data_IF_706464922906
#
_entry.id   IF_706464922906
#
_cell.length_a   1.000
_cell.length_b   1.000
_cell.length_c   1.000
_cell.angle_alpha   90.00
_cell.angle_beta   90.00
_cell.angle_gamma   90.00
#
_symmetry.space_group_name_H-M   'P 1'
#
loop_
_entity.id
_entity.type
_entity.pdbx_description
1 polymer ?
#
# COMPACT_ATOMS: atom_id res chain seq x y z
N UNK A 1 -7.17 -4.36 1.91
CA UNK A 1 -7.74 -3.74 3.32
C UNK A 1 -9.25 -3.53 3.36
N UNK A 2 -10.08 -3.86 2.75
CA UNK A 2 -11.51 -3.48 1.61
C UNK A 2 -12.62 -3.05 3.28
N UNK A 3 -12.05 -4.16 4.42
CA UNK A 3 -13.20 -4.24 5.83
C UNK A 3 -12.50 -3.01 6.41
N UNK A 4 -13.21 -2.21 6.71
CA UNK A 4 -13.66 -1.33 8.34
C UNK A 4 -12.70 -1.44 9.28
N UNK A 5 -13.08 -2.55 10.15
CA UNK A 5 -12.97 -3.32 11.35
C UNK A 5 -10.91 -3.57 11.09
N UNK A 6 -10.87 -4.15 9.97
CA UNK A 6 -9.16 -4.19 9.56
C UNK A 6 -8.68 -2.91 9.71
N UNK A 7 -8.68 -2.15 8.76
CA UNK A 7 -8.32 -0.64 8.89
C UNK A 7 -7.88 -0.34 10.29
N UNK A 8 -9.34 -0.40 11.30
CA UNK A 8 -8.97 0.21 12.39
C UNK A 8 -8.08 -0.53 13.83
N UNK A 9 -8.26 -1.96 13.23
CA UNK A 9 -7.28 -2.76 14.22
C UNK A 9 -5.49 -1.98 13.60
N UNK A 10 -5.09 -1.77 12.56
CA UNK A 10 -4.50 -1.18 12.02
C UNK A 10 -3.73 0.33 12.11
N UNK A 11 -5.08 0.88 12.92
CA UNK A 11 -4.94 2.31 14.00
C UNK A 11 -4.65 3.21 12.07
N UNK A 12 -5.16 2.98 11.08
CA UNK A 12 -5.54 3.66 9.98
C UNK A 12 -6.67 4.58 10.33
N UNK A 13 -6.54 6.22 9.54
CA UNK A 13 -8.04 7.04 9.66
C UNK A 13 -8.81 6.00 8.33
N UNK A 14 -10.04 6.86 8.68
CA UNK A 14 -10.97 6.36 7.81
C UNK A 14 -10.73 6.18 6.10
N UNK A 15 -9.96 7.77 6.00
CA UNK A 15 -9.40 8.04 4.56
C UNK A 15 -8.30 7.17 4.34
N UNK A 16 -7.83 6.70 4.89
CA UNK A 16 -6.96 6.06 4.62
C UNK A 16 -6.55 4.93 3.90
N UNK A 17 -6.19 4.54 2.58
CA UNK A 17 -6.09 3.52 2.05
C UNK A 17 -4.89 2.86 2.11
N UNK A 18 -4.67 1.41 1.39
CA UNK A 18 -3.17 0.72 0.95
C UNK A 18 -3.12 -0.81 1.09
N UNK A 19 -1.86 -1.35 1.10
CA UNK A 19 -1.57 -2.10 0.97
C UNK A 19 -0.85 -2.80 2.01
N UNK A 20 -1.15 -4.07 2.87
CA UNK A 20 -0.33 -4.65 3.64
C UNK A 20 1.01 -5.31 3.48
N UNK A 21 1.70 -4.70 4.45
CA UNK A 21 3.60 -5.54 3.71
C UNK A 21 3.29 -6.80 4.90
N UNK A 22 2.87 -7.86 3.78
CA UNK A 22 2.73 -9.49 4.36
C UNK A 22 4.07 -10.40 4.98
N UNK A 23 5.42 -9.97 3.73
CA UNK A 23 6.69 -9.93 4.24
C UNK A 23 7.45 -9.13 3.33
N UNK A 24 9.05 -8.87 3.90
CA UNK A 24 10.00 -8.53 3.26
C UNK A 24 11.04 -9.20 3.51
N UNK A 25 11.75 -9.58 1.79
CA UNK A 25 12.55 -10.33 1.36
C UNK A 25 13.79 -9.89 2.59
N UNK A 26 14.37 -10.51 3.27
CA UNK A 26 15.58 -10.32 4.07
C UNK A 26 17.04 -9.60 2.95
N UNK A 27 17.37 -10.07 2.11
CA UNK A 27 18.09 -10.10 1.12
C UNK A 27 17.62 -8.23 0.48
N UNK A 28 16.70 -7.58 0.71
CA UNK A 28 16.02 -6.61 0.10
C UNK A 28 16.43 -4.94 1.10
N UNK A 29 17.37 -4.27 0.27
CA UNK A 29 17.46 -2.90 1.19
C UNK A 29 16.14 -2.54 1.79
N UNK A 30 15.37 -2.59 2.11
CA UNK A 30 14.17 -2.27 2.34
C UNK A 30 13.48 -2.85 3.99
N UNK A 31 14.56 -4.39 4.28
CA UNK A 31 14.20 -5.17 4.89
C UNK A 31 14.41 -4.58 6.48
N UNK A 32 15.60 -2.98 6.22
CA UNK A 32 15.97 -2.45 7.86
C UNK A 32 14.93 -1.32 7.90
N UNK A 33 13.87 -1.03 6.78
CA UNK A 33 13.10 -0.29 7.34
C UNK A 33 11.63 -0.64 7.41
N UNK A 34 11.40 -1.32 6.23
CA UNK A 34 9.83 -1.84 6.19
C UNK A 34 9.50 -3.32 7.08
N UNK A 35 8.80 -3.34 7.60
CA UNK A 35 8.65 -4.59 8.34
C UNK A 35 6.71 -5.20 7.92
N UNK A 36 6.66 -6.79 8.80
CA UNK A 36 5.92 -7.16 8.55
C UNK A 36 4.37 -6.09 9.20
N UNK A 37 3.36 -6.52 9.12
CA UNK A 37 2.00 -5.01 9.20
C UNK A 37 2.14 -3.36 9.52
N UNK A 38 3.38 -3.77 8.31
CA UNK A 38 3.60 -2.07 7.90
C UNK A 38 2.57 -1.78 6.61
N UNK A 39 1.69 -0.57 6.72
CA UNK A 39 1.04 -0.37 5.49
C UNK A 39 1.31 0.85 5.06
N UNK A 40 1.47 0.20 3.33
CA UNK A 40 1.88 1.13 2.45
C UNK A 40 0.52 1.85 2.02
N UNK A 41 0.41 3.57 2.32
CA UNK A 41 -0.36 4.10 1.36
C UNK A 41 -0.15 4.54 0.76
N UNK A 42 0.95 5.14 0.48
CA UNK A 42 1.76 5.98 -0.81
C UNK A 42 2.86 5.25 -1.31
N UNK A 43 3.49 5.67 -2.52
CA UNK A 43 4.81 5.31 -3.44
C UNK A 43 4.91 6.39 -4.20
N UNK A 44 5.87 7.21 -3.96
CA UNK A 44 6.42 8.26 -4.94
C UNK A 44 5.68 9.71 -4.45
N UNK A 45 4.78 9.41 -3.17
CA UNK A 45 3.67 10.29 -3.49
C UNK A 45 2.65 10.08 -3.88
N UNK A 46 2.57 8.93 -4.90
CA UNK A 46 1.24 8.42 -5.36
C UNK A 46 0.57 7.79 -4.20
N UNK A 47 -0.87 7.77 -4.25
CA UNK A 47 -2.05 6.76 -2.86
C UNK A 47 -2.12 5.85 -3.90
N UNK A 48 -2.15 4.53 -3.18
CA UNK A 48 -2.67 3.15 -3.00
C UNK A 48 -3.80 2.79 -2.45
N UNK A 49 -4.46 2.35 -3.40
CA UNK A 49 -5.60 1.69 -2.29
C UNK A 49 -5.45 0.29 -2.07
N UNK A 50 -6.79 -0.17 -1.35
CA UNK A 50 -6.87 -1.27 -0.98
C UNK A 50 -6.70 -2.30 -1.65
N UNK A 51 -6.65 -2.54 -2.65
CA UNK A 51 -6.60 -3.57 -3.79
C UNK A 51 -5.21 -3.29 -4.29
N UNK A 52 -4.39 -2.37 -4.35
CA UNK A 52 -2.92 -2.31 -5.15
C UNK A 52 -3.05 -1.56 -5.96
N UNK A 53 -4.10 -0.82 -6.16
CA UNK A 53 -4.23 0.23 -7.49
C UNK A 53 -3.74 1.30 -6.99
N UNK A 54 -3.28 2.16 -8.20
CA UNK A 54 -2.91 3.91 -8.04
C UNK A 54 -4.17 4.10 -9.25
N UNK A 55 -4.59 5.77 -8.91
CA UNK A 55 -4.92 6.41 -10.31
C UNK A 55 -4.60 6.97 -11.10
N UNK A 56 -4.34 6.04 -12.94
CA UNK A 56 -3.66 6.29 -13.60
C UNK A 56 -3.88 7.70 -14.43
N UNK A 57 -5.42 7.24 -15.13
CA UNK A 57 -6.16 8.48 -15.74
C UNK A 57 -8.13 7.88 -15.44
N UNK A 58 -8.33 9.02 -16.20
CA UNK A 58 -9.95 9.03 -16.16
C UNK A 58 -10.43 7.67 -16.81
N UNK A 59 -10.99 6.64 -15.38
CA UNK A 59 -12.20 5.63 -15.47
C UNK A 59 -10.94 4.43 -15.73
N UNK A 60 -9.44 4.79 -15.70
CA UNK A 60 -8.29 3.85 -15.35
C UNK A 60 -7.58 3.56 -14.18
N UNK A 61 -7.25 2.97 -13.42
CA UNK A 61 -6.50 2.61 -12.73
C UNK A 61 -5.37 1.56 -12.98
N UNK A 62 -4.59 1.25 -12.61
CA UNK A 62 -3.19 0.53 -12.66
C UNK A 62 -2.56 0.06 -11.74
N UNK A 63 -2.21 -1.59 -11.49
CA UNK A 63 -1.11 -1.89 -10.39
C UNK A 63 -0.05 -0.85 -10.24
N UNK A 64 0.25 -0.78 -8.74
CA UNK A 64 1.26 0.25 -8.56
C UNK A 64 2.46 -0.37 -8.90
N UNK A 65 3.31 -1.26 -9.47
CA UNK A 65 4.18 -1.76 -9.91
C UNK A 65 4.18 -1.28 -11.13
N UNK A 66 3.17 -0.10 -11.95
CA UNK A 66 3.39 0.89 -12.90
C UNK A 66 4.53 1.67 -12.48
N UNK A 67 4.62 1.84 -11.53
CA UNK A 67 5.57 3.45 -10.92
C UNK A 67 7.32 3.03 -11.07
N UNK A 68 7.36 1.81 -11.04
CA UNK A 68 8.78 1.49 -10.81
C UNK A 68 9.66 1.30 -12.56
N UNK A 69 8.47 1.49 -13.41
CA UNK A 69 8.80 1.42 -14.80
C UNK A 69 9.49 3.42 -15.51
#
# INVERSE_FOLDING_TARGET
MEHSLYRNYLKLNDDQHGILVTSVEPACVLSKILQKDDVIIAINNVPIADDGTIYFRRGERLNFGYLEK
#
